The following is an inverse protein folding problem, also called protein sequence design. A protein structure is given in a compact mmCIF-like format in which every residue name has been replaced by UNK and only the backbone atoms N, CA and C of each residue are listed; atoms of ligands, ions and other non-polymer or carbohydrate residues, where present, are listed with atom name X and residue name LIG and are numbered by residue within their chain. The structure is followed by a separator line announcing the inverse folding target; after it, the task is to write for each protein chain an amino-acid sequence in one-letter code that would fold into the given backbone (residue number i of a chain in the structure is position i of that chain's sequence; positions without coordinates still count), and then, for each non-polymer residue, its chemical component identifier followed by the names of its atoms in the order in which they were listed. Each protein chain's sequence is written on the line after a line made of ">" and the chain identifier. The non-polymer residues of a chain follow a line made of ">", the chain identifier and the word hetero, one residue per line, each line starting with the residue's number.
data_IF_299110481391
#
_entry.id   IF_299110481391
#
_cell.length_a   1.000
_cell.length_b   1.000
_cell.length_c   1.000
_cell.angle_alpha   90.00
_cell.angle_beta   90.00
_cell.angle_gamma   90.00
#
_symmetry.space_group_name_H-M   'P 1'
#
loop_
_entity.id
_entity.type
_entity.pdbx_description
1 polymer ?
#
# COMPACT_ATOMS: atom_id res chain seq x y z
N UNK A 1 1.23 1.63 -8.50
CA UNK A 1 0.42 0.34 -8.91
C UNK A 1 0.95 -0.64 -8.16
N UNK A 2 0.21 -1.76 -7.62
CA UNK A 2 0.70 -2.96 -7.56
C UNK A 2 0.27 -4.05 -8.51
N UNK A 3 1.21 -4.87 -9.08
CA UNK A 3 1.21 -5.79 -9.74
C UNK A 3 0.60 -7.13 -9.24
N UNK A 4 1.63 -7.37 -8.03
CA UNK A 4 1.74 -8.93 -8.06
C UNK A 4 2.72 -8.77 -6.63
N UNK A 5 2.33 -9.42 -5.27
CA UNK A 5 3.06 -9.93 -4.54
C UNK A 5 3.00 -11.17 -3.84
N UNK A 6 4.45 -11.60 -3.77
CA UNK A 6 4.59 -13.03 -2.84
C UNK A 6 5.55 -13.17 -1.64
N UNK A 7 5.06 -14.12 -0.65
CA UNK A 7 5.64 -13.69 0.74
C UNK A 7 5.62 -15.42 0.68
N UNK A 8 6.78 -15.76 1.74
CA UNK A 8 6.99 -16.97 1.94
C UNK A 8 7.47 -16.82 3.54
N UNK A 9 7.66 -17.92 3.77
CA UNK A 9 7.68 -18.23 5.60
C UNK A 9 7.86 -17.23 6.55
N UNK A 10 6.55 -16.93 6.26
CA UNK A 10 6.28 -15.65 7.07
C UNK A 10 5.01 -16.10 7.82
N UNK A 11 4.76 -16.02 9.34
CA UNK A 11 4.04 -15.67 10.46
C UNK A 11 3.31 -17.66 10.29
N UNK A 12 2.14 -17.61 9.91
CA UNK A 12 1.39 -18.68 9.17
C UNK A 12 1.50 -19.42 7.83
N UNK A 13 2.35 -18.59 7.01
CA UNK A 13 2.48 -18.95 5.42
C UNK A 13 3.96 -19.90 5.81
N UNK A 14 3.75 -21.06 5.46
CA UNK A 14 5.03 -21.82 5.44
C UNK A 14 5.56 -21.44 3.59
N UNK A 15 4.80 -21.89 3.13
CA UNK A 15 5.01 -21.51 1.63
C UNK A 15 4.49 -20.59 0.68
N UNK A 16 4.94 -20.35 -0.67
CA UNK A 16 5.00 -19.32 -1.33
C UNK A 16 2.96 -18.96 -1.07
N UNK A 17 2.88 -17.99 -0.91
CA UNK A 17 1.34 -16.94 -0.84
C UNK A 17 1.70 -15.79 -1.65
N UNK A 18 0.80 -16.33 -3.09
CA UNK A 18 0.92 -14.75 -3.90
C UNK A 18 -0.44 -14.29 -4.03
N UNK A 19 -0.54 -13.13 -3.69
CA UNK A 19 -1.19 -11.57 -4.25
C UNK A 19 -1.21 -11.22 -5.51
N UNK A 20 -2.25 -11.86 -6.51
CA UNK A 20 -1.83 -11.68 -8.06
C UNK A 20 -3.39 -10.49 -8.42
N UNK A 21 -2.48 -9.36 -8.73
CA UNK A 21 -3.48 -8.35 -9.05
C UNK A 21 -3.85 -8.29 -10.43
N UNK A 22 -3.44 -9.18 -11.46
CA UNK A 22 -3.99 -9.43 -13.00
C UNK A 22 -5.61 -10.07 -12.87
N UNK A 23 -6.28 -9.58 -13.74
CA UNK A 23 -7.44 -10.34 -14.14
C UNK A 23 -7.72 -11.27 -14.86
N UNK A 24 -7.50 -12.84 -14.63
CA UNK A 24 -7.58 -14.29 -14.96
C UNK A 24 -8.77 -13.55 -16.51
N UNK A 25 -7.95 -14.71 -17.43
CA UNK A 25 -8.45 -14.76 -18.52
C UNK A 25 -10.15 -15.35 -18.95
N UNK A 26 -10.84 -14.63 -18.01
CA UNK A 26 -12.48 -15.44 -17.73
C UNK A 26 -13.27 -14.57 -18.73
N UNK A 27 -14.11 -15.86 -19.75
CA UNK A 27 -14.95 -15.04 -20.58
C UNK A 27 -16.28 -15.01 -20.35
N UNK A 28 -16.91 -15.78 -19.47
CA UNK A 28 -18.26 -16.05 -18.62
C UNK A 28 -18.67 -14.94 -18.55
N UNK A 29 -20.65 -15.01 -18.46
CA UNK A 29 -20.94 -13.88 -18.49
C UNK A 29 -21.07 -13.43 -17.11
N UNK A 30 -20.83 -14.41 -16.44
CA UNK A 30 -20.72 -13.55 -14.61
C UNK A 30 -19.21 -12.82 -14.55
N UNK A 31 -18.15 -13.14 -15.18
CA UNK A 31 -17.18 -12.05 -15.44
C UNK A 31 -17.00 -11.07 -16.33
N UNK A 32 -17.87 -10.97 -17.22
CA UNK A 32 -18.87 -9.21 -17.93
C UNK A 32 -18.93 -8.99 -16.38
N UNK A 33 -20.00 -9.65 -16.03
CA UNK A 33 -20.74 -8.82 -15.16
C UNK A 33 -19.85 -7.74 -14.20
N UNK A 34 -18.39 -8.70 -13.85
CA UNK A 34 -17.19 -7.18 -13.18
C UNK A 34 -16.20 -6.60 -14.08
N UNK A 35 -17.03 -6.36 -15.04
CA UNK A 35 -15.60 -5.31 -15.88
C UNK A 35 -15.90 -3.86 -14.75
N UNK A 36 -16.67 -3.29 -14.45
CA UNK A 36 -16.34 -2.52 -13.59
C UNK A 36 -15.21 -2.80 -12.57
N UNK A 37 -14.88 -3.50 -12.06
CA UNK A 37 -13.77 -4.38 -11.22
C UNK A 37 -12.17 -3.98 -11.98
N UNK A 38 -12.24 -3.54 -13.36
CA UNK A 38 -11.18 -3.79 -13.97
C UNK A 38 -10.70 -2.71 -14.57
N UNK A 39 -9.36 -2.11 -14.57
CA UNK A 39 -9.14 -1.27 -15.88
C UNK A 39 -7.34 -2.17 -16.45
N UNK A 40 -6.76 -1.43 -17.49
CA UNK A 40 -5.87 -1.92 -18.39
C UNK A 40 -4.63 -1.15 -17.75
N UNK A 41 -3.89 -1.68 -17.86
CA UNK A 41 -2.27 -0.82 -17.51
C UNK A 41 -1.33 -1.92 -18.39
N UNK A 42 -0.34 -0.99 -18.85
CA UNK A 42 0.56 -1.98 -19.56
C UNK A 42 0.37 -3.17 -20.68
N UNK A 43 -1.07 -2.52 -21.16
CA UNK A 43 -1.47 -3.74 -21.90
C UNK A 43 -2.11 -5.16 -20.62
N UNK A 44 -1.65 -5.21 -20.17
CA UNK A 44 -2.45 -5.89 -19.18
C UNK A 44 -3.84 -5.52 -18.08
N UNK A 45 -4.67 -6.55 -17.98
CA UNK A 45 -6.33 -6.53 -17.52
C UNK A 45 -5.94 -6.44 -15.87
N UNK A 46 -6.38 -5.76 -15.39
CA UNK A 46 -5.84 -5.46 -13.77
C UNK A 46 -6.72 -5.08 -12.90
N UNK A 47 -6.99 -5.82 -11.48
CA UNK A 47 -7.96 -5.93 -10.50
C UNK A 47 -8.22 -4.68 -10.03
N UNK A 48 -9.14 -3.70 -10.01
CA UNK A 48 -9.15 -2.67 -9.08
C UNK A 48 -9.34 -3.14 -7.30
N UNK A 49 -10.20 -4.22 -7.21
CA UNK A 49 -10.89 -4.38 -5.30
C UNK A 49 -10.56 -6.09 -5.34
N UNK A 50 -10.09 -6.81 -4.75
CA UNK A 50 -9.52 -7.82 -4.55
C UNK A 50 -9.93 -8.39 -3.13
N UNK A 51 -10.74 -9.01 -2.66
CA UNK A 51 -11.15 -9.25 -1.40
C UNK A 51 -10.69 -10.60 -0.86
N UNK A 52 -10.11 -10.48 0.30
CA UNK A 52 -9.41 -11.73 0.87
C UNK A 52 -10.13 -12.78 2.09
N UNK A 53 -11.27 -13.68 1.63
CA UNK A 53 -12.20 -14.68 2.74
C UNK A 53 -11.36 -15.89 3.06
N UNK A 54 -11.90 -16.28 4.08
CA UNK A 54 -11.75 -17.34 4.78
C UNK A 54 -11.88 -17.24 6.48
N UNK A 55 -11.93 -18.57 6.53
CA UNK A 55 -12.43 -18.99 8.08
C UNK A 55 -11.70 -18.23 8.98
N UNK A 56 -12.11 -18.29 10.41
CA UNK A 56 -11.64 -17.49 11.33
C UNK A 56 -9.98 -18.36 11.68
N UNK A 57 -9.14 -17.50 11.74
CA UNK A 57 -7.29 -18.73 12.25
C UNK A 57 -6.78 -18.84 10.80
N UNK A 58 -7.40 -18.76 9.41
CA UNK A 58 -7.35 -19.02 8.83
C UNK A 58 -5.74 -18.45 7.84
N UNK A 59 -5.71 -17.28 8.84
CA UNK A 59 -4.40 -16.62 8.02
C UNK A 59 -4.69 -15.29 7.02
N UNK A 60 -5.89 -15.15 6.92
CA UNK A 60 -6.29 -13.88 6.52
C UNK A 60 -5.11 -12.31 7.06
N UNK A 61 -5.60 -12.28 8.31
CA UNK A 61 -4.59 -10.75 8.83
C UNK A 61 -2.86 -11.50 8.44
N UNK A 62 -2.40 -12.51 8.72
CA UNK A 62 -1.02 -12.78 8.51
C UNK A 62 -0.88 -12.50 7.22
N UNK A 63 -1.48 -12.56 5.80
CA UNK A 63 -1.02 -11.92 4.71
C UNK A 63 -1.23 -10.07 4.85
N UNK A 64 -2.25 -10.00 5.32
CA UNK A 64 -1.71 -7.82 5.34
C UNK A 64 -0.85 -7.99 6.32
N UNK A 65 -0.41 -8.68 7.33
CA UNK A 65 0.67 -8.75 8.35
C UNK A 65 1.94 -8.79 7.77
N UNK A 66 2.01 -9.52 6.52
CA UNK A 66 3.63 -10.01 5.97
C UNK A 66 3.57 -8.95 4.91
N UNK A 67 2.35 -8.10 3.87
CA UNK A 67 2.72 -7.17 3.09
C UNK A 67 3.32 -5.73 4.31
N UNK A 68 3.01 -5.25 5.52
CA UNK A 68 3.05 -4.52 5.84
C UNK A 68 4.42 -4.61 6.70
N UNK A 69 4.96 -5.80 7.03
CA UNK A 69 6.48 -6.34 6.85
C UNK A 69 7.48 -6.06 5.91
N UNK A 70 6.79 -6.08 4.30
CA UNK A 70 7.36 -5.97 3.27
C UNK A 70 7.33 -4.52 3.09
N UNK A 71 6.59 -3.68 3.15
CA UNK A 71 6.48 -2.48 2.76
C UNK A 71 7.64 -1.53 4.12
N UNK A 72 7.17 -1.63 5.17
CA UNK A 72 7.92 -1.12 6.65
C UNK A 72 9.79 -1.57 6.35
N UNK A 73 9.96 -2.65 5.35
CA UNK A 73 11.44 -3.15 5.11
C UNK A 73 11.63 -2.21 4.23
N UNK A 74 10.87 -1.95 3.02
CA UNK A 74 11.34 -0.74 2.12
C UNK A 74 11.21 0.62 2.59
N UNK A 75 10.37 0.81 3.61
CA UNK A 75 10.52 2.57 4.13
C UNK A 75 11.44 2.69 5.26
N UNK A 76 11.69 1.84 6.03
CA UNK A 76 12.31 2.36 7.21
C UNK A 76 13.75 1.64 7.45
N UNK A 77 13.62 0.39 6.86
CA UNK A 77 15.19 -0.14 7.23
C UNK A 77 16.28 1.11 7.11
N UNK A 78 16.31 1.58 6.79
CA UNK A 78 17.69 2.54 6.72
C UNK A 78 17.84 3.53 8.06
N UNK A 79 16.65 3.36 8.78
CA UNK A 79 17.16 3.58 10.46
C UNK A 79 17.46 2.51 11.37
N UNK A 80 17.13 1.32 11.19
CA UNK A 80 17.96 0.11 11.82
C UNK A 80 19.58 0.25 11.62
N UNK A 81 19.60 -0.14 13.29
CA UNK A 81 21.33 -0.24 13.40
C UNK A 81 21.08 -1.65 14.13
N UNK A 82 22.22 -2.20 14.56
CA UNK A 82 23.12 -4.13 14.92
C UNK A 82 22.06 -4.36 15.70
N UNK A 83 21.37 -3.55 16.58
CA UNK A 83 20.74 -4.70 17.64
C UNK A 83 19.21 -4.49 16.92
N UNK A 84 18.72 -3.75 15.73
CA UNK A 84 17.31 -4.11 15.59
C UNK A 84 17.23 -5.64 15.33
N UNK A 85 16.07 -6.53 16.17
CA UNK A 85 15.50 -7.48 15.19
C UNK A 85 14.23 -6.68 14.37
N UNK A 86 13.94 -7.82 13.55
CA UNK A 86 13.09 -7.09 12.45
C UNK A 86 11.52 -7.66 13.05
N UNK A 87 10.44 -6.80 12.82
CA UNK A 87 9.04 -7.45 13.24
C UNK A 87 8.70 -8.43 12.43
N UNK A 88 8.78 -9.32 12.86
CA UNK A 88 8.12 -10.33 12.04
C UNK A 88 8.38 -12.02 12.93
N UNK A 89 7.57 -13.00 12.36
CA UNK A 89 7.90 -14.44 12.93
C UNK A 89 7.90 -15.13 11.48
N UNK A 90 8.87 -15.75 11.38
CA UNK A 90 9.13 -16.94 10.02
C UNK A 90 8.20 -18.15 11.18
N UNK A 91 7.47 -18.98 9.90
CA UNK A 91 6.69 -19.96 10.08
C UNK A 91 7.70 -21.10 11.13
N UNK A 92 6.48 -21.22 12.18
CA UNK A 92 7.65 -21.93 13.26
C UNK A 92 7.87 -23.34 13.22
N UNK A 93 6.79 -24.20 12.36
CA UNK A 93 7.04 -25.72 12.22
C UNK A 93 8.23 -26.16 11.45
N UNK A 94 8.15 -27.50 11.31
CA UNK A 94 8.73 -27.91 10.92
C UNK A 94 11.15 -27.23 10.53
N UNK A 95 10.80 -26.73 11.26
CA UNK A 95 12.73 -26.24 11.11
C UNK A 95 12.26 -24.98 10.17
N UNK A 96 11.21 -24.28 9.67
CA UNK A 96 11.52 -23.10 8.86
C UNK A 96 11.66 -21.77 9.52
N UNK A 97 11.57 -21.87 11.28
CA UNK A 97 12.16 -21.08 12.24
C UNK A 97 13.48 -20.71 11.85
N UNK A 98 14.11 -21.56 10.94
CA UNK A 98 15.76 -21.24 11.11
C UNK A 98 15.73 -21.25 9.46
N UNK A 99 15.38 -21.13 8.41
CA UNK A 99 14.65 -20.29 7.24
C UNK A 99 14.92 -18.98 6.94
N UNK A 100 15.52 -18.78 5.91
CA UNK A 100 15.00 -17.21 5.85
C UNK A 100 13.66 -16.87 5.07
N UNK A 101 12.92 -15.85 5.52
CA UNK A 101 11.42 -15.26 5.08
C UNK A 101 11.88 -14.91 3.39
N UNK A 102 11.16 -14.82 2.56
CA UNK A 102 11.03 -14.03 1.22
C UNK A 102 9.93 -13.41 1.07
N UNK A 103 10.42 -12.18 0.16
CA UNK A 103 9.42 -11.26 -0.12
C UNK A 103 9.66 -10.80 -1.97
N UNK A 104 8.48 -10.72 -2.63
CA UNK A 104 8.16 -9.75 -4.02
C UNK A 104 7.68 -9.22 -4.14
N UNK A 105 7.77 -8.15 -4.85
CA UNK A 105 7.00 -7.20 -4.75
C UNK A 105 7.06 -6.65 -6.88
N UNK A 106 6.35 -6.87 -7.86
CA UNK A 106 6.06 -6.81 -8.81
C UNK A 106 5.02 -4.93 -9.22
N UNK A 107 5.34 -4.39 -9.74
CA UNK A 107 5.08 -3.08 -9.41
C UNK A 107 5.48 -2.02 -11.06
N UNK A 108 4.21 -1.12 -10.99
CA UNK A 108 4.66 -0.22 -12.18
C UNK A 108 4.82 1.40 -11.85
N UNK A 109 5.71 1.57 -11.72
CA UNK A 109 5.79 3.34 -11.67
C UNK A 109 6.07 3.49 -12.39
N UNK A 110 5.74 5.08 -12.95
CA UNK A 110 6.03 5.67 -14.38
C UNK A 110 5.76 5.35 -15.32
N UNK A 111 4.85 4.51 -15.85
CA UNK A 111 5.26 3.77 -16.87
C UNK A 111 5.71 2.81 -16.67
N UNK A 112 6.58 2.25 -16.11
CA UNK A 112 7.66 1.43 -16.21
C UNK A 112 7.37 0.08 -15.02
N UNK A 113 7.49 -1.21 -15.59
CA UNK A 113 7.50 -2.22 -14.43
C UNK A 113 8.63 -2.61 -13.92
N UNK A 114 8.65 -3.10 -12.49
CA UNK A 114 9.52 -2.95 -11.38
C UNK A 114 9.59 -4.97 -11.31
N UNK A 115 10.24 -5.17 -10.59
CA UNK A 115 10.03 -6.35 -9.75
C UNK A 115 11.46 -6.42 -8.49
N UNK A 116 11.05 -6.43 -7.52
CA UNK A 116 11.95 -5.79 -6.07
C UNK A 116 11.80 -7.56 -5.36
N UNK A 117 12.82 -7.97 -4.66
CA UNK A 117 12.74 -9.43 -4.24
C UNK A 117 14.35 -9.46 -2.97
N UNK A 118 13.52 -9.88 -1.63
CA UNK A 118 14.62 -9.70 -0.65
C UNK A 118 14.57 -11.18 -0.12
N UNK A 119 15.48 -11.54 0.70
CA UNK A 119 15.49 -12.87 1.78
C UNK A 119 15.70 -12.19 3.23
N UNK A 120 15.51 -12.17 4.07
CA UNK A 120 15.77 -12.13 5.20
C UNK A 120 15.70 -13.10 6.43
N UNK A 121 16.26 -12.86 7.20
CA UNK A 121 16.33 -13.76 9.01
C UNK A 121 15.67 -12.75 9.29
N UNK A 122 15.20 -12.74 10.78
CA UNK A 122 15.27 -12.03 12.10
C UNK A 122 16.17 -10.79 12.06
N UNK A 123 17.45 -11.15 12.00
CA UNK A 123 18.36 -10.53 12.14
C UNK A 123 19.12 -10.16 11.27
N UNK A 124 19.36 -10.29 10.07
CA UNK A 124 19.97 -9.77 8.84
C UNK A 124 19.06 -10.14 7.37
N UNK A 125 19.64 -8.99 6.71
CA UNK A 125 18.76 -9.51 5.04
C UNK A 125 19.78 -10.20 5.00
N UNK A 126 19.94 -10.94 3.77
CA UNK A 126 20.48 -12.18 3.12
C UNK A 126 20.86 -12.26 1.61
N UNK A 127 19.13 -11.48 0.78
CA UNK A 127 19.81 -11.28 -0.72
C UNK A 127 18.62 -10.18 -0.77
N UNK A 128 19.00 -9.30 -1.91
CA UNK A 128 18.13 -8.81 -2.41
C UNK A 128 17.89 -8.28 -3.81
N UNK A 129 17.07 -7.88 -4.37
CA UNK A 129 17.22 -8.07 -6.15
C UNK A 129 16.52 -6.94 -6.58
N UNK A 130 16.90 -6.55 -7.51
CA UNK A 130 15.84 -5.18 -8.32
C UNK A 130 15.88 -5.24 -9.74
N UNK A 131 15.06 -5.31 -11.02
CA UNK A 131 14.56 -5.29 -11.79
C UNK A 131 13.62 -4.53 -12.34
N UNK A 132 14.22 -4.08 -13.33
CA UNK A 132 13.08 -3.21 -14.46
C UNK A 132 12.96 -3.64 -15.73
N UNK A 133 11.77 -3.55 -16.22
CA UNK A 133 11.49 -3.58 -17.78
C UNK A 133 11.45 -2.55 -19.15
N UNK A 134 12.23 -2.27 -19.36
CA UNK A 134 12.57 -0.69 -20.12
C UNK A 134 12.06 -1.44 -21.69
N UNK A 135 11.19 -0.81 -21.96
CA UNK A 135 10.23 -1.42 -23.67
C UNK A 135 10.34 -2.86 -22.99
N UNK A 136 9.75 -3.67 -22.16
CA UNK A 136 9.43 -4.77 -22.01
C UNK A 136 10.42 -5.87 -21.80
N UNK A 137 11.90 -5.66 -21.59
CA UNK A 137 13.03 -6.75 -21.50
C UNK A 137 13.44 -6.34 -19.90
N UNK A 138 13.22 -7.23 -19.36
CA UNK A 138 13.86 -7.77 -18.16
C UNK A 138 15.27 -7.40 -18.44
N UNK A 139 15.50 -6.41 -17.58
CA UNK A 139 16.93 -5.71 -17.00
C UNK A 139 17.22 -5.32 -15.68
N UNK A 140 18.70 -6.15 -15.03
CA UNK A 140 18.96 -6.03 -13.84
C UNK A 140 19.03 -4.57 -13.21
N UNK A 141 18.79 -4.01 -12.32
CA UNK A 141 19.02 -2.61 -11.61
C UNK A 141 20.36 -3.32 -10.68
N UNK A 142 20.27 -3.89 -9.69
CA UNK A 142 20.90 -4.50 -8.60
C UNK A 142 20.89 -5.74 -8.62
N UNK A 143 21.73 -6.55 -7.89
CA UNK A 143 21.76 -7.79 -7.04
C UNK A 143 22.82 -7.56 -5.66
N UNK A 144 22.36 -7.88 -4.71
CA UNK A 144 22.98 -8.04 -3.31
C UNK A 144 22.47 -9.73 -2.87
N UNK A 145 24.35 -10.50 -2.65
CA UNK A 145 23.83 -11.70 -1.69
C UNK A 145 25.00 -11.96 -1.15
N UNK A 146 24.25 -11.85 -0.18
CA UNK A 146 25.82 -12.23 1.78
C UNK A 146 26.19 -13.09 1.99
N UNK A 147 26.20 -14.56 1.27
CA UNK A 147 26.40 -15.48 0.91
C UNK A 147 28.18 -15.31 0.16
N UNK A 148 28.08 -14.22 -0.49
CA UNK A 148 29.26 -14.42 -1.23
C UNK A 148 30.97 -13.92 -0.43
N UNK A 149 30.25 -13.58 0.70
CA UNK A 149 31.32 -13.21 1.58
C UNK A 149 31.13 -11.69 2.21
N UNK A 150 32.48 -11.03 2.18
CA UNK A 150 32.05 -9.69 3.44
C UNK A 150 32.58 -8.36 1.86
N UNK A 151 33.30 -9.04 1.23
CA UNK A 151 33.94 -7.61 -0.01
C UNK A 151 32.81 -7.30 -0.35
N UNK A 152 32.23 -6.24 -0.27
CA UNK A 152 31.06 -5.23 -1.31
C UNK A 152 31.10 -5.79 -2.63
N UNK A 153 32.45 -5.71 -2.82
CA UNK A 153 32.48 -5.90 -4.51
C UNK A 153 31.66 -7.40 -5.10
N UNK A 154 32.21 -8.87 -3.95
CA UNK A 154 31.38 -10.10 -4.42
C UNK A 154 29.95 -9.75 -3.91
N UNK A 155 29.85 -9.21 -3.17
CA UNK A 155 28.50 -9.09 -2.63
C UNK A 155 27.52 -8.64 -3.85
N UNK A 156 27.68 -7.72 -4.22
CA UNK A 156 26.88 -6.72 -4.58
C UNK A 156 27.13 -6.72 -6.52
N UNK A 157 26.51 -7.17 -7.47
CA UNK A 157 26.46 -7.00 -9.15
C UNK A 157 25.07 -5.32 -9.43
N UNK A 158 26.18 -4.68 -9.69
CA UNK A 158 25.38 -3.47 -9.81
C UNK A 158 25.08 -2.75 -11.55
N UNK A 159 24.12 -2.60 -12.02
CA UNK A 159 23.79 -2.16 -13.41
C UNK A 159 24.19 -0.34 -13.84
N UNK A 160 24.06 0.06 -14.79
CA UNK A 160 24.44 1.30 -14.92
C UNK A 160 23.52 2.45 -14.65
N UNK A 161 22.17 1.89 -14.17
CA UNK A 161 21.08 2.70 -13.65
C UNK A 161 21.33 3.53 -12.55
N UNK A 162 21.89 2.65 -11.90
CA UNK A 162 22.70 3.11 -9.92
C UNK A 162 23.58 3.84 -10.37
N UNK A 163 24.11 5.33 -10.48
CA UNK A 163 25.22 6.10 -10.08
C UNK A 163 25.98 5.65 -9.09
N UNK A 164 27.00 5.73 -8.81
CA UNK A 164 28.08 5.71 -7.73
C UNK A 164 27.60 4.43 -6.23
N UNK A 165 26.85 3.09 -6.82
CA UNK A 165 26.10 2.68 -6.13
C UNK A 165 27.44 1.82 -5.06
N UNK A 166 28.91 1.79 -5.14
CA UNK A 166 29.57 0.99 -4.22
C UNK A 166 29.60 1.92 -2.92
N UNK A 167 29.40 3.60 -2.63
CA UNK A 167 30.09 4.43 -1.29
C UNK A 167 28.27 4.23 -0.65
N UNK A 168 27.26 3.84 -1.25
CA UNK A 168 25.80 2.88 -0.81
C UNK A 168 26.26 1.79 -0.09
N UNK A 169 26.73 0.98 -1.04
CA UNK A 169 27.16 -0.49 -0.53
C UNK A 169 28.07 -0.76 0.73
N UNK A 170 29.05 0.49 0.82
CA UNK A 170 29.98 0.44 1.57
C UNK A 170 28.87 1.01 3.11
N UNK A 171 28.17 1.91 2.78
CA UNK A 171 27.12 2.27 4.39
C UNK A 171 25.98 1.59 4.56
N UNK A 172 25.44 0.18 4.12
CA UNK A 172 25.11 -0.25 3.95
C UNK A 172 24.73 -1.77 4.89
N UNK A 173 24.24 -1.53 6.12
CA UNK A 173 24.44 -2.72 7.22
C UNK A 173 23.76 -3.96 6.57
N UNK A 174 24.01 -5.20 7.25
CA UNK A 174 23.14 -6.48 6.63
C UNK A 174 21.57 -5.97 7.68
N UNK A 175 21.57 -5.20 8.56
CA UNK A 175 19.96 -4.47 8.72
C UNK A 175 19.07 -3.84 7.51
N UNK A 176 19.46 -3.29 7.05
CA UNK A 176 19.15 -2.28 5.93
C UNK A 176 19.22 -2.89 4.63
N UNK A 177 18.27 -2.88 4.39
CA UNK A 177 17.98 -2.56 2.47
C UNK A 177 18.95 -1.78 1.75
N UNK A 178 19.27 -2.25 0.32
CA UNK A 178 20.57 -1.43 -0.21
C UNK A 178 19.25 -0.31 -1.20
N UNK A 179 18.14 -0.61 -1.32
CA UNK A 179 17.26 0.22 -1.67
C UNK A 179 16.41 1.71 -0.73
N UNK A 180 17.01 0.87 0.62
CA UNK A 180 16.28 1.79 1.45
C UNK A 180 17.55 2.94 2.02
N UNK A 181 18.89 2.51 2.29
CA UNK A 181 19.75 3.05 2.02
C UNK A 181 20.32 3.88 0.69
N UNK A 182 20.09 3.26 -0.66
CA UNK A 182 20.44 4.67 -1.57
C UNK A 182 19.30 5.01 -1.52
N UNK A 183 18.25 5.56 -1.19
CA UNK A 183 17.14 6.67 -0.82
C UNK A 183 17.51 7.49 -0.26
N UNK A 184 18.03 7.90 1.00
CA UNK A 184 18.81 8.82 2.15
C UNK A 184 19.76 8.71 1.49
N UNK A 185 20.99 8.13 0.46
CA UNK A 185 21.57 8.70 -0.43
C UNK A 185 21.93 9.54 -1.33
N UNK A 186 20.76 9.91 -1.73
CA UNK A 186 20.45 10.69 -2.80
C UNK A 186 20.58 10.03 -4.32
N UNK A 187 19.95 8.67 -4.17
CA UNK A 187 20.49 7.61 -5.51
C UNK A 187 18.66 7.61 -6.12
N UNK A 188 18.79 8.33 -7.37
CA UNK A 188 17.22 8.62 -7.85
C UNK A 188 16.67 7.73 -8.03
N UNK A 189 16.69 6.43 -8.37
CA UNK A 189 15.92 5.74 -9.24
C UNK A 189 15.24 4.76 -7.44
N UNK A 190 16.44 5.00 -6.17
CA UNK A 190 16.15 4.44 -5.23
C UNK A 190 14.98 5.47 -4.76
N UNK A 191 15.26 6.72 -4.58
CA UNK A 191 14.74 7.96 -4.39
C UNK A 191 12.88 8.08 -5.15
N UNK A 192 12.56 7.07 -6.08
CA UNK A 192 11.52 7.22 -6.48
C UNK A 192 10.91 5.74 -6.25
N UNK A 193 11.79 4.53 -5.92
CA UNK A 193 11.07 3.73 -5.55
C UNK A 193 10.83 3.77 -3.72
N UNK A 194 11.24 4.63 -2.90
CA UNK A 194 11.07 4.81 -2.18
C UNK A 194 9.68 5.92 -2.01
N UNK A 195 9.46 6.85 -2.77
CA UNK A 195 8.30 7.65 -3.04
C UNK A 195 6.99 6.86 -3.24
N UNK A 196 7.52 5.82 -4.32
CA UNK A 196 5.74 4.97 -4.79
C UNK A 196 5.65 4.22 -3.34
N UNK A 197 6.35 3.85 -2.90
CA UNK A 197 5.82 2.81 -1.43
C UNK A 197 5.60 3.55 -0.38
N UNK A 198 5.98 4.39 -0.11
CA UNK A 198 5.74 5.91 0.78
C UNK A 198 4.11 6.59 0.63
N UNK A 199 3.77 7.04 -0.17
CA UNK A 199 3.10 7.70 -0.76
C UNK A 199 1.55 6.78 -1.94
N UNK A 200 2.18 5.95 -2.77
CA UNK A 200 1.39 5.33 -3.70
C UNK A 200 0.59 4.03 -2.86
N UNK A 201 1.42 3.30 -2.08
CA UNK A 201 0.98 2.29 -1.36
C UNK A 201 0.81 2.80 0.50
N UNK A 202 -0.73 2.74 0.27
CA UNK A 202 -1.41 2.48 1.41
C UNK A 202 -1.72 1.56 2.42
N UNK A 203 -0.94 1.42 3.29
CA UNK A 203 -1.56 0.00 4.69
C UNK A 203 -2.59 0.60 5.22
N UNK A 204 -2.86 1.86 5.84
CA UNK A 204 -4.07 2.13 6.61
C UNK A 204 -4.45 3.11 6.13
N UNK A 205 -6.14 3.44 6.35
CA UNK A 205 -6.05 5.22 6.24
C UNK A 205 -6.14 5.63 7.39
N UNK A 206 -5.63 7.03 7.32
CA UNK A 206 -5.58 7.56 8.54
C UNK A 206 -6.27 9.08 8.55
N UNK A 207 -7.02 9.92 9.51
CA UNK A 207 -7.44 10.81 9.19
C UNK A 207 -6.67 11.72 8.94
N UNK A 208 -6.97 12.46 7.37
CA UNK A 208 -6.10 13.80 6.77
C UNK A 208 -5.89 15.10 8.06
N UNK A 209 -4.53 15.41 7.90
CA UNK A 209 -4.42 16.26 8.74
C UNK A 209 -5.49 17.97 7.96
N UNK A 210 -5.57 18.73 9.31
CA UNK A 210 -6.40 19.74 8.78
C UNK A 210 -6.22 20.74 7.66
N UNK A 211 -5.18 20.80 7.00
CA UNK A 211 -4.61 21.65 6.07
C UNK A 211 -5.46 20.82 4.22
N UNK A 212 -5.59 19.42 4.64
CA UNK A 212 -5.80 18.47 3.61
C UNK A 212 -7.26 18.47 3.64
N UNK A 213 -8.06 18.85 4.62
CA UNK A 213 -9.44 19.09 4.59
C UNK A 213 -9.77 20.64 4.22
N UNK A 214 -8.92 21.35 4.69
CA UNK A 214 -9.95 22.62 3.84
C UNK A 214 -9.31 22.67 2.77
N UNK A 215 -8.58 22.02 1.80
CA UNK A 215 -8.28 21.54 0.21
C UNK A 215 -9.38 21.20 0.02
N UNK A 216 -9.34 20.07 0.40
CA UNK A 216 -10.66 19.22 -0.15
C UNK A 216 -12.32 19.64 0.03
N UNK A 217 -11.94 20.29 0.62
CA UNK A 217 -13.53 21.02 1.09
C UNK A 217 -13.61 22.49 0.02
N UNK A 218 -12.38 23.27 -0.29
CA UNK A 218 -12.75 23.94 -1.49
C UNK A 218 -12.32 23.35 -2.83
N UNK A 219 -12.17 22.30 -3.41
CA UNK A 219 -11.98 21.72 -4.38
C UNK A 219 -12.97 20.37 -5.02
N UNK A 220 -13.48 19.71 -3.60
CA UNK A 220 -14.28 18.39 -3.74
C UNK A 220 -15.72 18.66 -2.91
N UNK A 221 -15.91 19.96 -2.83
CA UNK A 221 -17.65 19.89 -1.46
C UNK A 221 -18.36 19.29 -1.84
N UNK A 222 -19.11 19.36 -3.22
CA UNK A 222 -19.94 18.35 -3.87
C UNK A 222 -20.06 17.31 -3.10
N UNK A 223 -18.89 16.55 -3.72
CA UNK A 223 -18.77 15.30 -3.72
C UNK A 223 -18.64 14.64 -2.23
N UNK A 224 -17.75 15.39 -0.85
CA UNK A 224 -17.97 15.72 0.19
C UNK A 224 -19.36 15.50 0.83
N UNK A 225 -20.11 16.30 0.31
CA UNK A 225 -21.72 16.42 0.82
C UNK A 225 -22.54 15.27 0.24
N UNK A 226 -22.26 14.97 -0.91
CA UNK A 226 -22.89 13.81 -1.24
C UNK A 226 -22.60 12.51 -0.40
N UNK A 227 -21.64 12.23 -0.02
CA UNK A 227 -20.86 10.84 0.59
C UNK A 227 -21.71 11.73 2.11
N UNK A 228 -21.37 12.61 2.55
CA UNK A 228 -21.95 12.84 4.33
C UNK A 228 -23.82 12.53 4.39
N UNK A 229 -24.35 12.76 2.99
CA UNK A 229 -25.67 12.79 2.86
C UNK A 229 -25.55 11.27 2.87
N UNK A 230 -25.32 10.03 2.76
CA UNK A 230 -25.06 8.94 2.92
C UNK A 230 -25.31 8.32 4.47
N UNK A 231 -24.73 9.19 4.95
CA UNK A 231 -24.80 8.87 6.78
C UNK A 231 -26.08 9.59 7.66
N UNK A 232 -25.81 10.85 6.99
CA UNK A 232 -27.13 12.06 7.45
C UNK A 232 -27.65 12.42 6.33
N UNK A 233 -28.78 11.96 5.71
CA UNK A 233 -29.77 12.96 4.87
C UNK A 233 -29.92 14.11 5.30
N UNK A 234 -30.14 14.81 6.24
CA UNK A 234 -30.50 16.02 6.28
C UNK A 234 -29.02 17.28 6.45
N UNK A 235 -27.74 16.72 6.14
CA UNK A 235 -26.49 17.68 5.87
C UNK A 235 -26.81 18.09 4.73
N UNK A 236 -26.52 19.60 4.66
CA UNK A 236 -27.15 20.49 3.23
C UNK A 236 -25.57 20.92 2.83
N UNK A 237 -25.11 21.90 3.86
CA UNK A 237 -23.53 21.90 3.72
C UNK A 237 -22.73 21.94 5.02
N UNK A 238 -21.18 21.86 4.30
CA UNK A 238 -20.19 21.85 5.18
C UNK A 238 -19.69 22.66 5.11
N UNK A 239 -18.88 23.65 5.86
CA UNK A 239 -18.08 24.88 6.04
C UNK A 239 -16.57 24.60 7.18
N UNK A 240 -15.42 25.66 6.72
CA UNK A 240 -14.05 25.69 7.76
C UNK A 240 -14.82 27.39 7.72
N UNK A 241 -15.32 27.53 9.00
CA UNK A 241 -15.65 28.87 9.87
C UNK A 241 -14.58 29.06 11.25
N UNK A 242 -13.76 30.16 11.27
CA UNK A 242 -13.11 30.65 12.38
C UNK A 242 -12.19 29.05 12.89
N UNK A 243 -11.68 27.93 11.56
CA UNK A 243 -10.66 27.44 11.90
C UNK A 243 -11.26 25.68 12.38
N UNK A 244 -12.79 25.93 12.59
CA UNK A 244 -13.94 24.74 13.00
C UNK A 244 -14.19 24.43 11.59
N UNK A 245 -14.57 22.89 11.44
CA UNK A 245 -15.48 22.37 10.58
C UNK A 245 -17.06 22.77 11.11
N UNK A 246 -17.54 22.98 10.55
CA UNK A 246 -19.56 23.82 10.54
C UNK A 246 -20.31 22.62 9.28
N UNK A 247 -21.00 22.30 10.19
CA UNK A 247 -22.17 21.32 8.93
C UNK A 247 -23.54 22.11 9.33
N UNK A 248 -23.94 22.36 8.08
CA UNK A 248 -26.05 22.98 8.36
C UNK A 248 -26.70 21.73 7.89
N UNK A 249 -27.57 21.58 8.45
CA UNK A 249 -28.62 20.78 8.60
C UNK A 249 -30.21 21.36 7.84
N UNK A 250 -30.87 20.47 7.14
CA UNK A 250 -31.75 20.99 6.30
C UNK A 250 -32.88 21.74 6.86
N UNK A 251 -33.14 20.94 8.40
CA UNK A 251 -34.28 21.41 9.40
C UNK A 251 -34.03 22.53 9.57
N UNK A 252 -33.14 23.17 9.97
CA UNK A 252 -32.22 24.66 10.12
C UNK A 252 -31.09 25.48 9.65
N UNK A 253 -31.02 25.72 8.14
CA UNK A 253 -29.69 25.77 7.38
C UNK A 253 -28.58 26.87 8.41
N UNK A 254 -29.24 28.05 8.69
CA UNK A 254 -28.70 29.30 9.50
C UNK A 254 -28.05 28.91 10.90
N UNK A 255 -28.20 27.40 11.01
CA UNK A 255 -27.95 27.22 12.11
C UNK A 255 -26.37 26.55 12.09
N UNK A 256 -25.33 27.15 12.34
CA UNK A 256 -24.48 26.01 12.28
C UNK A 256 -23.62 25.15 13.46
N UNK A 257 -23.38 24.00 13.42
CA UNK A 257 -23.54 22.69 14.18
C UNK A 257 -21.94 22.59 13.89
N UNK A 258 -21.15 22.61 15.44
CA UNK A 258 -19.83 22.11 15.56
C UNK A 258 -19.41 21.13 14.98
N UNK A 259 -18.94 20.27 13.97
CA UNK A 259 -18.66 19.17 13.73
C UNK A 259 -18.34 18.12 14.59
N UNK A 260 -17.28 18.67 15.50
CA UNK A 260 -16.40 17.83 16.29
C UNK A 260 -17.21 17.45 18.00
N UNK A 261 -18.27 18.16 17.82
CA UNK A 261 -18.74 18.52 19.42
C UNK A 261 -19.80 18.03 19.14
N UNK A 262 -21.01 18.22 17.99
CA UNK A 262 -22.65 18.04 18.12
C UNK A 262 -23.08 17.29 16.97
N UNK A 263 -22.00 16.84 16.10
CA UNK A 263 -22.21 15.34 15.14
C UNK A 263 -22.12 14.56 15.75
N UNK A 264 -22.81 13.14 15.10
CA UNK A 264 -22.71 11.93 15.53
C UNK A 264 -21.19 11.32 14.97
N UNK A 265 -21.21 10.32 15.99
CA UNK A 265 -20.05 9.99 15.94
C UNK A 265 -19.32 9.09 14.43
N UNK A 266 -21.12 8.50 13.94
CA UNK A 266 -21.01 7.72 12.99
C UNK A 266 -20.61 9.01 11.94
N UNK A 267 -21.11 10.09 11.41
CA UNK A 267 -20.82 10.92 10.91
C UNK A 267 -19.57 11.02 10.86
N UNK A 268 -18.88 11.74 12.02
CA UNK A 268 -17.51 12.03 12.24
C UNK A 268 -16.68 11.25 11.20
N UNK A 269 -17.21 9.61 11.76
CA UNK A 269 -16.26 8.29 11.41
C UNK A 269 -16.09 8.07 9.82
N UNK A 270 -17.32 8.29 9.35
CA UNK A 270 -17.47 8.39 7.44
C UNK A 270 -17.11 9.28 6.85
N UNK A 271 -16.68 10.50 7.45
CA UNK A 271 -16.32 11.73 6.76
C UNK A 271 -14.99 11.96 6.86
N UNK A 272 -14.20 11.27 8.53
CA UNK A 272 -12.74 11.05 8.12
C UNK A 272 -12.32 10.15 7.24
N UNK A 273 -13.13 9.24 7.30
CA UNK A 273 -12.68 7.66 6.39
C UNK A 273 -12.38 8.79 5.36
N UNK A 274 -13.80 9.52 4.27
CA UNK A 274 -14.20 9.56 3.25
C UNK A 274 -12.90 11.23 2.75
N UNK A 275 -12.76 11.63 3.68
CA UNK A 275 -11.56 12.33 3.06
C UNK A 275 -10.20 11.58 2.61
N UNK A 276 -9.77 10.49 3.77
CA UNK A 276 -8.59 9.75 2.90
C UNK A 276 -9.19 8.68 1.85
N UNK A 277 -10.59 8.37 1.90
CA UNK A 277 -10.17 7.66 0.61
C UNK A 277 -10.31 8.30 -1.12
N UNK A 278 -10.72 9.76 -1.01
CA UNK A 278 -11.08 10.68 -1.62
C UNK A 278 -9.56 10.87 -2.35
N UNK A 279 -8.23 11.08 -1.60
CA UNK A 279 -6.89 11.30 -1.73
C UNK A 279 -6.33 10.25 -2.48
N UNK A 280 -6.59 8.73 -1.77
CA UNK A 280 -6.35 7.19 -2.36
C UNK A 280 -6.75 6.98 -3.99
N UNK A 281 -8.45 7.02 -3.84
CA UNK A 281 -8.50 6.68 -4.84
C UNK A 281 -8.51 7.50 -6.31
N UNK A 282 -8.32 9.33 -6.09
CA UNK A 282 -8.09 10.00 -6.92
C UNK A 282 -6.49 10.30 -7.41
N UNK A 283 -5.60 9.69 -6.27
CA UNK A 283 -4.11 9.50 -6.82
C UNK A 283 -4.17 7.92 -7.47
N UNK A 284 -4.56 7.50 -7.59
CA UNK A 284 -4.71 6.25 -8.09
C UNK A 284 -3.86 5.12 -7.46
N UNK A 285 -3.97 5.31 -5.68
CA UNK A 285 -3.15 4.37 -4.52
C UNK A 285 -3.58 2.77 -4.36
N UNK A 286 -3.03 2.26 -4.33
CA UNK A 286 -2.78 0.92 -3.20
C UNK A 286 -3.36 1.27 -2.13
N UNK A 287 -4.64 0.61 -2.07
CA UNK A 287 -4.57 0.80 -0.14
C UNK A 287 -4.94 -1.07 0.43
N UNK A 288 -4.51 -1.26 1.22
CA UNK A 288 -4.53 -2.43 2.19
C UNK A 288 -5.76 -2.43 3.47
N UNK A 289 -6.59 -2.73 3.65
CA UNK A 289 -7.30 -2.79 4.74
C UNK A 289 -7.45 -3.97 5.56
N UNK A 290 -7.25 -4.25 6.92
CA UNK A 290 -7.56 -5.51 7.48
C UNK A 290 -9.49 -5.80 7.99
N UNK A 291 -9.70 -6.40 8.22
CA UNK A 291 -10.99 -6.34 8.59
C UNK A 291 -11.87 -5.05 8.19
N UNK A 292 -12.09 -5.18 7.09
CA UNK A 292 -12.78 -4.15 7.04
C UNK A 292 -14.76 -3.80 6.90
N UNK A 293 -15.06 -4.73 7.24
CA UNK A 293 -16.47 -5.62 7.77
C UNK A 293 -16.46 -5.43 9.10
N UNK A 294 -14.97 -5.55 10.04
CA UNK A 294 -15.75 -5.36 11.48
C UNK A 294 -15.84 -4.18 12.10
N UNK A 295 -15.36 -3.09 11.21
CA UNK A 295 -15.26 -1.59 11.97
C UNK A 295 -16.43 -0.49 10.67
N UNK A 296 -16.95 -1.21 9.97
CA UNK A 296 -17.49 -0.43 9.17
C UNK A 296 -19.18 -1.25 9.29
N UNK A 297 -20.54 -0.63 8.42
CA UNK A 297 -21.44 -0.81 8.50
C UNK A 297 -21.71 -1.49 7.33
N UNK A 298 -22.32 -2.69 6.51
CA UNK A 298 -21.86 -3.60 5.62
C UNK A 298 -22.34 -2.32 4.51
N UNK A 299 -23.06 -1.39 3.80
CA UNK A 299 -23.54 -0.71 3.34
C UNK A 299 -22.56 0.38 2.86
N UNK A 300 -21.94 1.05 4.26
CA UNK A 300 -20.70 1.30 3.95
C UNK A 300 -19.60 0.58 3.03
N UNK A 301 -18.88 -0.56 3.54
CA UNK A 301 -18.47 -1.37 3.07
C UNK A 301 -18.54 -1.58 1.27
N UNK A 302 -19.90 -1.76 0.80
CA UNK A 302 -20.64 -1.50 -0.52
C UNK A 302 -20.03 -0.44 -0.78
N UNK A 303 -19.92 0.52 -0.18
CA UNK A 303 -20.40 1.79 -1.39
C UNK A 303 -18.73 2.14 -1.42
N UNK A 304 -17.80 1.81 -0.48
CA UNK A 304 -16.84 1.47 -0.72
C UNK A 304 -15.84 1.03 -1.98
N UNK A 305 -16.59 -0.12 -1.80
CA UNK A 305 -15.53 -1.21 -3.16
C UNK A 305 -16.48 -0.73 -4.10
N UNK A 306 -17.85 0.18 -4.53
CA UNK A 306 -18.32 0.59 -5.11
C UNK A 306 -17.83 2.05 -6.04
N UNK A 307 -16.84 2.65 -5.10
CA UNK A 307 -16.05 3.96 -5.04
C UNK A 307 -15.07 3.65 -6.07
N UNK A 308 -14.02 2.55 -5.70
CA UNK A 308 -12.73 1.99 -6.21
C UNK A 308 -13.12 1.16 -7.79
N UNK A 309 -14.11 0.54 -7.56
CA UNK A 309 -14.76 0.26 -8.73
C UNK A 309 -14.91 1.31 -9.96
N UNK A 310 -15.82 2.63 -9.51
CA UNK A 310 -15.74 3.36 -10.24
C UNK A 310 -14.50 4.03 -10.86
N UNK A 311 -13.38 4.16 -10.07
CA UNK A 311 -12.02 5.02 -9.93
C UNK A 311 -11.26 4.48 -11.43
N UNK A 312 -10.46 5.15 -12.19
CA UNK A 312 -9.56 4.99 -13.10
C UNK A 312 -8.75 3.74 -12.67
N UNK A 313 -8.29 3.69 -11.71
CA UNK A 313 -6.83 2.57 -11.86
C UNK A 313 -6.52 2.64 -9.48
N UNK A 314 -7.54 3.05 -9.22
CA UNK A 314 -7.05 2.79 -8.19
C UNK A 314 -7.33 1.49 -7.37
N UNK A 315 -6.56 0.77 -6.34
CA UNK A 315 -6.46 -0.60 -6.36
C UNK A 315 -6.99 -0.74 -4.49
N UNK A 316 -7.90 -1.51 -4.66
CA UNK A 316 -8.37 -1.88 -3.14
C UNK A 316 -8.04 -3.62 -2.52
N UNK A 317 -7.06 -3.73 -1.44
CA UNK A 317 -7.23 -5.36 -0.71
C UNK A 317 -7.34 -5.25 0.57
N UNK A 318 -8.59 -5.96 0.73
CA UNK A 318 -9.50 -5.72 2.17
C UNK A 318 -10.02 -7.82 2.55
#
# INVERSE_FOLDING_TARGET
>A
MILELRLSNIFSMRDEVTLDLQAANIFTQKARALEGNLFTACGERMLKSVAVFGANASGKSNVVKGIRACVGMIRNSHNYNEDTTFDFVPFKFDGYDRKPSSFYVRFLMEGIEYEYSFSMTKHEILTEQMYYYPNGRKSLVFSRDESKGTDKRCVYDFKPLLKRPMDVAANTSRKTLFISRASQMDREIAKRVFRFFSEEVVLDYHAPQEMVVEKMLKEQKSDLLDILRTADSDIVDIRMESGALKTYHRSNPNVAFDFESEESEGTKTLFRMMLSMMDIIRGGKFLLIDEIDTSLHTQLVEFIIGLFNNSSHAQLVY
#
